data_IF_997659842218
#
_entry.id   IF_997659842218
#
_cell.length_a   1.000
_cell.length_b   1.000
_cell.length_c   1.000
_cell.angle_alpha   90.00
_cell.angle_beta   90.00
_cell.angle_gamma   90.00
#
_symmetry.space_group_name_H-M   'P 1'
#
loop_
_entity.id
_entity.type
_entity.pdbx_description
1 polymer ?
#
# COMPACT_ATOMS: atom_id res chain seq x y z
N UNK A 1 65.21 -18.71 -10.32
CA UNK A 1 64.30 -17.46 -10.18
C UNK A 1 64.07 -17.20 -11.39
N UNK A 2 62.88 -17.10 -12.17
CA UNK A 2 61.89 -16.89 -11.39
C UNK A 2 60.74 -17.43 -12.63
N UNK A 3 59.57 -18.42 -11.33
CA UNK A 3 58.60 -19.13 -11.98
C UNK A 3 57.56 -18.09 -11.95
N UNK A 4 57.25 -17.90 -13.63
CA UNK A 4 56.06 -16.92 -13.96
C UNK A 4 54.56 -17.80 -13.46
N UNK A 5 54.23 -17.68 -11.65
CA UNK A 5 52.95 -18.56 -11.70
C UNK A 5 51.52 -18.02 -12.85
N UNK A 6 51.42 -18.58 -14.07
CA UNK A 6 50.15 -18.11 -14.72
C UNK A 6 49.13 -19.09 -13.78
N UNK A 7 48.46 -17.66 -13.61
CA UNK A 7 47.17 -17.43 -12.82
C UNK A 7 46.59 -18.58 -13.96
N UNK A 8 46.10 -19.58 -14.52
CA UNK A 8 44.68 -19.75 -14.62
C UNK A 8 43.52 -19.23 -14.52
N UNK A 9 42.88 -18.50 -15.54
CA UNK A 9 41.36 -17.83 -15.63
C UNK A 9 40.39 -18.85 -14.99
N UNK A 10 39.99 -18.08 -13.77
CA UNK A 10 38.93 -19.23 -13.17
C UNK A 10 37.65 -19.64 -14.46
N UNK A 11 37.67 -20.65 -14.59
CA UNK A 11 36.46 -20.70 -15.65
C UNK A 11 35.14 -20.67 -15.19
N UNK A 12 35.22 -20.54 -13.33
CA UNK A 12 33.91 -19.98 -13.10
C UNK A 12 33.29 -18.04 -13.19
N UNK A 13 34.53 -17.59 -14.17
CA UNK A 13 34.56 -16.60 -14.50
C UNK A 13 34.20 -16.20 -15.79
N UNK A 14 34.39 -16.88 -16.81
CA UNK A 14 34.52 -17.04 -17.91
C UNK A 14 33.13 -16.91 -18.90
N UNK A 15 32.73 -15.96 -19.39
CA UNK A 15 31.45 -15.67 -20.34
C UNK A 15 30.61 -14.91 -19.12
N UNK A 16 31.06 -14.11 -18.56
CA UNK A 16 30.12 -12.87 -17.93
C UNK A 16 30.66 -11.37 -18.44
N UNK A 17 29.20 -11.08 -19.07
CA UNK A 17 29.34 -9.39 -19.45
C UNK A 17 29.48 -8.32 -18.28
N UNK A 18 30.39 -7.68 -18.76
CA UNK A 18 30.47 -6.82 -17.51
C UNK A 18 29.41 -6.17 -16.97
N UNK A 19 29.83 -4.95 -15.93
CA UNK A 19 28.61 -4.75 -15.35
C UNK A 19 28.32 -3.31 -16.14
N UNK A 20 29.18 -2.80 -17.15
CA UNK A 20 28.69 -1.96 -17.95
C UNK A 20 28.04 -2.11 -19.01
N UNK A 21 27.48 -3.58 -19.06
CA UNK A 21 27.68 -3.73 -20.83
C UNK A 21 25.73 -3.49 -20.43
N UNK A 22 25.04 -3.40 -19.64
CA UNK A 22 23.76 -3.13 -19.15
C UNK A 22 23.74 -1.74 -19.68
N UNK A 23 24.13 -0.82 -18.90
CA UNK A 23 24.12 0.92 -18.89
C UNK A 23 24.76 1.21 -20.69
N UNK A 24 25.80 0.14 -21.37
CA UNK A 24 25.50 0.35 -22.71
C UNK A 24 25.08 0.61 -23.16
N UNK A 25 24.13 -1.05 -23.37
CA UNK A 25 23.26 -1.19 -24.41
C UNK A 25 21.92 -0.32 -24.26
N UNK A 26 21.59 0.02 -23.17
CA UNK A 26 20.82 0.60 -22.97
C UNK A 26 20.71 2.26 -23.58
N UNK A 27 22.14 2.93 -23.25
CA UNK A 27 22.40 4.08 -23.89
C UNK A 27 22.26 4.11 -25.43
N UNK A 28 23.22 2.98 -25.63
CA UNK A 28 22.66 2.69 -27.39
C UNK A 28 21.23 2.64 -27.93
N UNK A 29 20.42 2.29 -27.13
CA UNK A 29 19.15 2.00 -27.70
C UNK A 29 18.48 3.02 -27.18
N UNK A 30 18.75 4.08 -26.08
CA UNK A 30 18.07 5.28 -26.17
C UNK A 30 18.55 6.21 -27.10
N UNK A 31 19.34 6.16 -28.20
CA UNK A 31 20.53 6.82 -28.80
C UNK A 31 19.36 6.51 -30.28
N UNK A 32 19.88 5.22 -30.57
CA UNK A 32 18.67 4.81 -31.73
C UNK A 32 16.67 4.92 -31.62
N UNK A 33 16.43 5.26 -30.58
CA UNK A 33 15.04 5.52 -30.23
C UNK A 33 15.11 6.81 -30.49
N UNK A 34 16.08 7.82 -30.13
CA UNK A 34 15.57 9.31 -30.49
C UNK A 34 16.10 9.73 -31.89
N UNK A 35 17.22 9.01 -32.54
CA UNK A 35 17.12 8.88 -33.94
C UNK A 35 15.62 8.28 -35.15
N UNK A 36 15.02 7.57 -34.12
CA UNK A 36 14.26 7.09 -35.07
C UNK A 36 12.75 7.98 -34.90
N UNK A 37 12.94 8.20 -33.61
CA UNK A 37 11.25 9.33 -33.05
C UNK A 37 11.99 11.03 -33.87
N UNK A 38 13.18 11.54 -34.29
CA UNK A 38 13.43 13.00 -34.71
C UNK A 38 13.71 12.66 -36.22
N UNK A 39 13.42 11.35 -37.05
CA UNK A 39 13.84 11.71 -38.83
C UNK A 39 12.18 10.69 -38.96
N UNK A 40 11.85 9.66 -38.42
CA UNK A 40 10.49 8.94 -38.64
C UNK A 40 9.19 9.21 -37.91
N UNK A 41 9.58 10.27 -37.27
CA UNK A 41 8.31 10.77 -36.56
C UNK A 41 7.98 12.08 -36.36
N UNK A 42 6.99 13.20 -36.26
CA UNK A 42 6.87 14.10 -36.50
C UNK A 42 7.46 15.19 -35.28
N UNK A 43 8.14 14.96 -34.50
CA UNK A 43 8.76 15.89 -33.29
C UNK A 43 9.37 14.67 -32.36
N UNK A 44 10.15 15.49 -31.67
CA UNK A 44 10.98 14.88 -30.41
C UNK A 44 9.87 15.18 -29.61
N UNK A 45 9.29 13.95 -29.18
CA UNK A 45 8.63 13.64 -28.47
C UNK A 45 9.48 12.71 -27.23
N UNK A 46 9.78 12.98 -25.60
CA UNK A 46 10.44 12.61 -24.63
C UNK A 46 9.83 10.97 -24.45
N UNK A 47 8.63 10.96 -24.54
CA UNK A 47 7.54 9.72 -24.02
C UNK A 47 8.10 8.79 -25.44
N UNK A 48 7.43 9.02 -26.65
CA UNK A 48 7.81 8.09 -27.81
C UNK A 48 9.44 7.90 -27.62
N UNK A 49 10.06 8.94 -27.33
CA UNK A 49 11.43 8.24 -27.69
C UNK A 49 12.06 7.18 -26.04
N UNK A 50 11.64 7.31 -25.32
CA UNK A 50 11.73 6.16 -23.84
C UNK A 50 10.99 5.44 -24.42
N UNK A 51 9.94 5.26 -24.90
CA UNK A 51 9.11 4.04 -25.27
C UNK A 51 10.27 3.06 -26.54
N UNK A 52 10.29 3.64 -27.63
CA UNK A 52 11.17 2.73 -28.76
C UNK A 52 12.66 2.45 -28.13
N UNK A 53 13.36 3.29 -27.50
CA UNK A 53 14.06 3.36 -26.54
C UNK A 53 14.36 1.63 -25.54
N UNK A 54 13.05 1.81 -25.13
CA UNK A 54 12.80 0.16 -24.37
C UNK A 54 12.62 -1.10 -24.78
N UNK A 55 11.58 -0.90 -25.97
CA UNK A 55 10.90 -1.91 -26.93
C UNK A 55 12.52 -2.45 -27.41
N UNK A 56 13.56 -1.65 -28.33
CA UNK A 56 14.93 -1.99 -28.65
C UNK A 56 15.99 -2.31 -27.63
N UNK A 57 15.70 -1.56 -26.69
CA UNK A 57 16.82 -1.81 -25.25
C UNK A 57 16.54 -3.68 -24.71
N UNK A 58 15.17 -4.37 -24.63
CA UNK A 58 14.84 -5.63 -24.14
C UNK A 58 15.65 -6.26 -24.79
N UNK A 59 14.69 -6.64 -26.10
CA UNK A 59 15.31 -7.69 -26.82
C UNK A 59 17.00 -7.71 -26.96
N UNK A 60 17.66 -6.28 -27.65
CA UNK A 60 19.27 -6.53 -27.44
C UNK A 60 19.75 -6.78 -26.43
N UNK A 61 19.82 -6.40 -25.13
CA UNK A 61 19.77 -7.36 -23.63
C UNK A 61 19.83 -8.69 -23.67
N UNK A 62 18.87 -9.06 -23.57
CA UNK A 62 18.23 -10.69 -24.25
C UNK A 62 19.10 -11.49 -24.80
N UNK A 63 19.32 -10.80 -25.87
CA UNK A 63 20.34 -11.58 -27.27
C UNK A 63 21.64 -11.59 -26.79
N UNK A 64 22.31 -10.46 -26.65
CA UNK A 64 23.58 -10.48 -26.00
C UNK A 64 23.35 -11.32 -24.78
N UNK A 65 22.64 -10.90 -23.99
CA UNK A 65 23.11 -11.90 -22.37
C UNK A 65 22.92 -13.44 -22.98
N UNK A 66 22.18 -13.93 -24.09
CA UNK A 66 22.07 -15.35 -24.62
C UNK A 66 23.27 -15.65 -25.13
N UNK A 67 23.56 -14.95 -25.74
CA UNK A 67 24.87 -15.31 -26.55
C UNK A 67 26.36 -15.62 -25.98
N UNK A 68 26.65 -14.75 -24.62
CA UNK A 68 27.62 -14.43 -24.17
C UNK A 68 27.67 -15.47 -22.64
N UNK A 69 26.17 -15.62 -22.18
CA UNK A 69 25.74 -15.91 -20.77
C UNK A 69 24.92 -17.22 -20.93
N UNK A 70 24.63 -17.20 -21.54
CA UNK A 70 23.41 -18.54 -21.76
C UNK A 70 22.14 -18.27 -21.37
N UNK A 71 21.18 -19.05 -21.57
CA UNK A 71 19.67 -18.64 -21.61
C UNK A 71 19.03 -18.29 -20.03
N UNK A 72 19.63 -18.98 -19.12
CA UNK A 72 18.99 -18.46 -17.41
C UNK A 72 19.12 -17.47 -17.27
N UNK A 73 20.83 -16.99 -17.54
CA UNK A 73 21.20 -15.57 -17.14
C UNK A 73 20.84 -14.76 -17.90
N UNK A 74 20.47 -14.56 -19.32
CA UNK A 74 19.04 -14.04 -20.29
C UNK A 74 18.33 -13.46 -19.66
N UNK A 75 17.24 -14.81 -19.34
CA UNK A 75 16.07 -14.47 -18.49
C UNK A 75 15.96 -14.11 -17.16
N UNK A 76 16.72 -13.90 -16.15
CA UNK A 76 17.37 -13.30 -15.72
C UNK A 76 17.18 -12.00 -15.08
N UNK A 77 18.27 -11.27 -16.39
CA UNK A 77 18.24 -9.88 -16.57
C UNK A 77 17.09 -9.30 -17.14
N UNK A 78 16.19 -10.33 -18.18
CA UNK A 78 15.16 -9.95 -18.45
C UNK A 78 13.93 -9.46 -18.03
N UNK A 79 13.42 -10.52 -16.69
CA UNK A 79 12.92 -10.18 -15.68
C UNK A 79 13.10 -9.10 -14.57
N UNK A 80 14.74 -8.78 -14.35
CA UNK A 80 14.59 -7.42 -13.73
C UNK A 80 14.76 -6.57 -14.23
N UNK A 81 15.21 -6.37 -15.93
CA UNK A 81 14.40 -4.74 -16.49
C UNK A 81 13.23 -4.88 -16.81
N UNK A 82 12.61 -5.56 -16.95
CA UNK A 82 10.81 -5.69 -16.85
C UNK A 82 10.52 -5.30 -15.75
N UNK A 83 10.74 -5.84 -14.36
CA UNK A 83 10.49 -5.27 -13.27
C UNK A 83 11.01 -3.81 -13.45
N UNK A 84 11.83 -3.53 -13.43
CA UNK A 84 12.51 -2.13 -12.81
C UNK A 84 11.60 -1.13 -13.86
N UNK A 85 11.59 -1.73 -15.08
CA UNK A 85 10.66 -0.66 -16.07
C UNK A 85 9.06 -0.55 -15.80
N UNK A 86 8.72 -1.49 -15.49
CA UNK A 86 7.09 -1.76 -14.61
C UNK A 86 7.18 -0.84 -13.41
N UNK A 87 8.13 -1.09 -12.43
CA UNK A 87 8.17 -0.10 -10.92
C UNK A 87 8.20 1.41 -11.59
N UNK A 88 9.28 1.69 -12.72
CA UNK A 88 9.51 3.04 -12.91
C UNK A 88 8.11 3.97 -13.71
N UNK A 89 7.26 2.86 -14.60
CA UNK A 89 5.98 3.48 -15.04
C UNK A 89 4.29 3.40 -14.02
N UNK A 90 4.62 3.25 -12.84
CA UNK A 90 3.83 2.77 -11.75
C UNK A 90 4.20 3.93 -10.96
N UNK A 91 5.45 4.79 -11.20
CA UNK A 91 6.02 6.02 -10.65
C UNK A 91 5.42 7.10 -11.56
N UNK A 92 5.76 7.11 -12.73
CA UNK A 92 4.86 8.34 -13.48
C UNK A 92 3.86 8.67 -12.97
N UNK A 93 2.04 8.08 -12.63
CA UNK A 93 1.23 8.50 -12.31
C UNK A 93 1.71 9.23 -10.77
N UNK A 94 2.14 8.41 -9.89
CA UNK A 94 2.38 8.74 -8.39
C UNK A 94 3.01 9.79 -8.50
N UNK A 95 4.52 10.12 -9.19
CA UNK A 95 5.07 11.75 -9.06
C UNK A 95 4.08 12.34 -10.14
N UNK A 96 3.27 11.87 -11.18
CA UNK A 96 2.24 12.98 -11.45
C UNK A 96 1.33 14.02 -10.29
N UNK A 97 0.26 12.93 -9.53
CA UNK A 97 -0.47 13.42 -8.39
C UNK A 97 0.12 14.15 -7.92
N UNK A 98 1.66 13.61 -7.40
CA UNK A 98 2.37 14.33 -6.06
C UNK A 98 2.16 15.56 -6.84
N UNK A 99 3.43 15.96 -7.77
CA UNK A 99 3.38 17.29 -8.74
C UNK A 99 2.07 17.80 -8.68
N UNK A 100 0.94 17.50 -9.38
CA UNK A 100 0.00 18.22 -9.52
C UNK A 100 -0.95 18.60 -8.22
N UNK A 101 -0.81 17.50 -7.03
CA UNK A 101 -1.14 18.60 -5.42
C UNK A 101 -0.63 19.42 -5.12
N UNK A 102 0.98 19.29 -5.20
CA UNK A 102 1.31 20.58 -4.71
C UNK A 102 1.87 21.72 -5.47
N UNK A 103 1.66 21.80 -6.72
CA UNK A 103 1.64 22.87 -7.57
C UNK A 103 0.00 23.20 -7.71
N UNK A 104 -0.84 22.33 -7.15
CA UNK A 104 -2.35 23.03 -7.53
C UNK A 104 -2.36 23.38 -5.92
N UNK A 105 -2.08 22.99 -4.67
CA UNK A 105 -1.95 22.95 -3.13
C UNK A 105 -1.55 24.24 -2.98
N UNK A 106 -0.44 24.08 -2.74
CA UNK A 106 0.64 25.31 -2.53
C UNK A 106 0.13 26.76 -2.40
N UNK A 107 -0.38 27.73 -3.55
CA UNK A 107 -0.90 28.56 -3.89
C UNK A 107 -1.95 28.77 -2.67
N UNK A 108 -2.35 27.96 -1.99
CA UNK A 108 -3.92 28.01 -1.07
C UNK A 108 -3.26 27.99 0.12
N UNK A 109 -2.41 27.73 0.77
CA UNK A 109 -1.80 27.63 1.45
C UNK A 109 -1.93 29.22 2.41
N UNK A 110 -3.02 29.66 2.52
CA UNK A 110 -3.09 30.88 3.40
C UNK A 110 -4.10 30.55 4.53
N UNK A 111 -3.80 31.34 5.16
CA UNK A 111 -4.72 31.52 6.40
C UNK A 111 -6.28 31.37 6.54
N UNK A 112 -7.03 31.83 5.33
CA UNK A 112 -8.21 31.88 4.90
C UNK A 112 -8.70 29.98 4.74
N UNK A 113 -7.87 29.57 4.16
CA UNK A 113 -8.06 28.11 3.60
C UNK A 113 -8.33 26.83 4.99
N UNK A 114 -7.73 27.28 5.79
CA UNK A 114 -7.76 26.90 7.49
C UNK A 114 -8.88 27.79 8.03
N UNK A 115 -9.32 28.83 8.12
CA UNK A 115 -10.21 29.18 8.92
C UNK A 115 -11.56 29.05 8.17
N UNK A 116 -11.54 29.45 6.78
CA UNK A 116 -12.89 29.23 6.08
C UNK A 116 -13.93 27.87 5.87
N UNK A 117 -15.02 28.11 5.99
CA UNK A 117 -16.04 26.71 4.94
C UNK A 117 -16.22 26.67 3.46
N UNK A 118 -16.31 25.77 3.49
CA UNK A 118 -17.23 25.90 1.64
C UNK A 118 -18.80 25.62 2.07
N UNK A 119 -19.33 26.04 2.96
CA UNK A 119 -20.53 25.89 3.04
C UNK A 119 -21.23 27.04 2.19
N UNK A 120 -22.19 26.67 1.60
CA UNK A 120 -22.18 27.91 0.53
C UNK A 120 -21.77 28.47 -0.54
N UNK A 121 -20.68 28.27 -0.24
CA UNK A 121 -19.68 28.96 -1.89
C UNK A 121 -19.72 28.12 -2.74
N UNK A 122 -20.12 28.71 -3.91
CA UNK A 122 -20.45 28.52 -5.61
C UNK A 122 -19.38 29.34 -6.13
N UNK A 123 -18.57 28.71 -6.61
CA UNK A 123 -17.39 29.44 -7.33
C UNK A 123 -15.80 29.72 -6.83
N UNK A 124 -15.50 30.71 -6.89
CA UNK A 124 -13.75 31.13 -5.80
C UNK A 124 -14.26 31.48 -4.64
N UNK A 125 -13.71 30.79 -3.98
CA UNK A 125 -13.65 30.90 -2.34
C UNK A 125 -13.29 29.63 -1.33
N UNK A 126 -13.62 30.34 -0.28
CA UNK A 126 -14.03 29.04 0.77
C UNK A 126 -12.81 28.35 1.38
N UNK A 127 -12.86 27.32 2.46
CA UNK A 127 -11.52 26.81 2.84
C UNK A 127 -11.81 25.76 3.23
N UNK A 128 -10.88 24.88 3.70
CA UNK A 128 -10.85 23.40 4.20
C UNK A 128 -11.17 23.06 5.30
N UNK A 129 -11.64 24.14 5.95
CA UNK A 129 -12.43 23.79 7.47
C UNK A 129 -13.14 23.08 7.48
N UNK A 130 -14.23 22.68 7.23
CA UNK A 130 -15.59 21.44 7.25
C UNK A 130 -15.04 20.42 6.56
N UNK A 131 -13.78 20.37 5.73
CA UNK A 131 -13.06 19.29 4.80
C UNK A 131 -12.17 18.33 6.24
N UNK A 132 -11.60 19.01 7.29
CA UNK A 132 -10.61 18.86 8.00
C UNK A 132 -11.83 18.20 9.43
N UNK A 133 -12.74 19.29 9.77
CA UNK A 133 -13.12 18.65 10.78
C UNK A 133 -14.09 17.46 10.46
N UNK A 134 -14.98 17.07 8.97
CA UNK A 134 -15.78 16.16 8.71
C UNK A 134 -14.15 15.00 8.58
N UNK A 135 -13.49 15.08 8.02
CA UNK A 135 -12.35 13.41 7.96
C UNK A 135 -11.85 13.40 9.06
N UNK A 136 -11.36 14.05 10.48
CA UNK A 136 -11.93 14.21 12.05
C UNK A 136 -11.94 13.95 12.49
N UNK A 137 -13.50 14.06 12.23
CA UNK A 137 -15.13 13.44 13.39
C UNK A 137 -15.10 11.95 12.36
N UNK A 138 -15.09 12.21 11.04
CA UNK A 138 -15.52 10.95 10.75
C UNK A 138 -14.83 9.89 10.93
N UNK A 139 -13.56 9.89 10.66
CA UNK A 139 -12.57 8.90 11.27
C UNK A 139 -12.18 8.50 12.48
N UNK A 140 -12.62 9.58 13.06
CA UNK A 140 -12.64 9.55 14.77
C UNK A 140 -13.63 8.46 15.34
N UNK A 141 -14.84 8.75 14.91
CA UNK A 141 -16.23 7.83 14.88
C UNK A 141 -15.49 5.96 14.46
N UNK A 142 -14.94 6.09 13.00
CA UNK A 142 -14.66 4.94 12.99
C UNK A 142 -13.73 4.21 13.68
N UNK A 143 -12.72 4.80 13.65
CA UNK A 143 -11.21 4.37 14.89
C UNK A 143 -12.22 3.51 16.28
N UNK A 144 -12.99 4.78 16.33
CA UNK A 144 -13.30 4.21 17.96
C UNK A 144 -14.43 3.18 18.16
N UNK A 145 -14.73 3.06 17.27
CA UNK A 145 -15.78 1.40 16.54
C UNK A 145 -14.97 0.72 16.32
N UNK A 146 -14.08 0.59 15.66
CA UNK A 146 -13.39 -0.25 14.70
C UNK A 146 -11.97 -0.73 15.23
N UNK A 147 -11.38 -0.02 15.99
CA UNK A 147 -10.00 -0.64 16.71
C UNK A 147 -10.20 -1.45 18.02
N UNK A 148 -11.49 -1.15 18.94
CA UNK A 148 -11.88 -1.90 19.97
C UNK A 148 -12.50 -3.61 19.77
N UNK A 149 -13.17 -2.87 18.71
CA UNK A 149 -14.04 -4.56 18.11
C UNK A 149 -12.48 -5.59 16.95
N UNK A 150 -11.85 -4.96 16.49
CA UNK A 150 -11.09 -5.14 15.77
C UNK A 150 -9.66 -6.08 16.93
N UNK A 151 -9.31 -5.22 18.11
CA UNK A 151 -8.50 -5.47 18.79
C UNK A 151 -8.58 -6.95 19.72
N UNK A 152 -10.46 -6.68 19.85
CA UNK A 152 -10.92 -7.86 20.98
C UNK A 152 -11.03 -9.32 20.00
N UNK A 153 -11.71 -8.95 18.93
CA UNK A 153 -11.48 -10.27 17.76
C UNK A 153 -10.32 -10.87 17.50
N UNK A 154 -8.90 -9.85 17.62
CA UNK A 154 -7.81 -10.50 17.29
C UNK A 154 -7.22 -11.12 18.66
N UNK A 155 -7.69 -10.81 19.89
CA UNK A 155 -7.39 -11.55 20.83
C UNK A 155 -8.20 -12.62 21.00
N UNK A 156 -9.22 -12.31 21.05
CA UNK A 156 -9.96 -13.75 20.45
C UNK A 156 -9.19 -15.00 19.45
N UNK A 157 -9.07 -14.41 18.30
CA UNK A 157 -8.90 -15.32 17.16
C UNK A 157 -7.02 -15.97 17.64
N UNK A 158 -6.28 -15.01 18.32
CA UNK A 158 -4.89 -15.97 18.70
C UNK A 158 -5.01 -16.35 20.03
N UNK A 159 -5.53 -16.39 21.12
CA UNK A 159 -5.97 -16.61 22.15
C UNK A 159 -6.85 -17.82 22.79
N UNK A 160 -7.75 -17.76 22.13
CA UNK A 160 -9.00 -18.52 22.59
C UNK A 160 -9.49 -19.03 21.10
N UNK A 161 -9.63 -18.70 20.22
CA UNK A 161 -9.99 -19.13 18.97
C UNK A 161 -9.44 -20.56 18.57
N UNK A 162 -10.17 -21.64 18.72
CA UNK A 162 -10.43 -23.16 18.71
C UNK A 162 -11.69 -23.31 17.95
N UNK A 163 -11.75 -24.48 16.67
CA UNK A 163 -13.01 -24.76 16.40
C UNK A 163 -13.58 -24.34 15.19
N UNK A 164 -14.88 -24.12 14.95
CA UNK A 164 -15.79 -23.74 13.66
C UNK A 164 -15.85 -22.43 14.13
N UNK A 165 -15.72 -21.65 15.25
CA UNK A 165 -16.21 -20.43 15.06
C UNK A 165 -15.00 -19.54 15.23
N UNK A 166 -13.43 -19.67 15.19
CA UNK A 166 -12.49 -19.37 14.88
C UNK A 166 -12.69 -19.24 13.24
N UNK A 167 -12.46 -20.27 12.46
CA UNK A 167 -12.49 -20.73 11.25
C UNK A 167 -13.85 -19.72 10.31
N UNK A 168 -14.69 -19.27 10.86
CA UNK A 168 -16.20 -18.87 10.69
C UNK A 168 -15.38 -17.10 10.62
N UNK A 169 -15.11 -16.72 11.63
CA UNK A 169 -14.36 -15.67 11.91
C UNK A 169 -13.06 -15.03 10.86
N UNK A 170 -12.63 -15.88 11.04
CA UNK A 170 -11.50 -15.77 9.73
C UNK A 170 -11.83 -15.58 8.54
N UNK A 171 -12.92 -16.49 8.25
CA UNK A 171 -13.56 -16.66 6.50
C UNK A 171 -14.09 -14.98 6.99
N UNK A 172 -14.94 -14.88 7.73
CA UNK A 172 -15.61 -13.51 7.55
C UNK A 172 -14.76 -11.84 7.56
N UNK A 173 -13.72 -12.04 8.35
CA UNK A 173 -12.67 -11.18 8.21
C UNK A 173 -12.00 -10.79 6.71
N UNK A 174 -11.87 -12.07 5.91
CA UNK A 174 -10.91 -12.31 4.79
C UNK A 174 -11.82 -11.95 3.73
N UNK A 175 -13.28 -12.36 3.78
CA UNK A 175 -14.13 -11.54 2.95
C UNK A 175 -14.33 -10.34 2.94
N UNK A 176 -14.33 -9.94 4.01
CA UNK A 176 -14.33 -8.10 4.02
C UNK A 176 -13.48 -7.47 3.65
N UNK A 177 -12.15 -7.94 3.30
CA UNK A 177 -10.72 -7.34 2.91
C UNK A 177 -11.14 -7.83 1.23
N UNK A 178 -12.17 -8.78 1.02
CA UNK A 178 -12.39 -8.94 -0.52
C UNK A 178 -13.62 -8.16 -1.24
N UNK A 179 -14.55 -7.49 -0.04
CA UNK A 179 -15.43 -6.52 -0.98
C UNK A 179 -15.04 -5.41 -1.53
N UNK A 180 -15.63 -4.77 -2.29
CA UNK A 180 -14.95 -3.68 -2.96
C UNK A 180 -15.67 -2.38 -2.13
N UNK A 181 -14.94 -1.33 -1.61
CA UNK A 181 -15.30 -0.33 -1.00
C UNK A 181 -16.49 0.39 -1.10
N UNK A 182 -17.20 0.61 -2.12
CA UNK A 182 -18.34 0.97 -2.57
C UNK A 182 -19.49 0.42 -2.12
N UNK A 183 -19.30 -1.09 -1.91
CA UNK A 183 -20.37 -2.20 -1.31
C UNK A 183 -20.51 -1.54 -0.03
N UNK A 184 -19.41 -1.33 0.90
CA UNK A 184 -19.54 -0.95 2.42
C UNK A 184 -20.47 0.73 2.55
N UNK A 185 -20.14 1.26 1.23
CA UNK A 185 -20.93 2.67 1.58
C UNK A 185 -22.26 2.76 1.25
N UNK A 186 -22.85 1.88 0.24
CA UNK A 186 -23.92 1.07 -0.28
C UNK A 186 -24.59 0.47 1.33
N UNK A 187 -23.55 -0.85 2.07
CA UNK A 187 -24.54 -0.91 2.81
C UNK A 187 -24.55 -0.20 4.28
N UNK A 188 -24.23 0.90 3.94
CA UNK A 188 -23.72 1.82 5.07
C UNK A 188 -25.30 3.11 5.02
N UNK A 189 -25.46 3.26 3.67
CA UNK A 189 -26.79 3.99 3.60
C UNK A 189 -27.62 3.57 3.48
N UNK A 190 -27.75 2.25 2.81
CA UNK A 190 -28.95 1.25 3.02
C UNK A 190 -29.45 1.56 4.67
N UNK A 191 -28.99 0.47 5.42
CA UNK A 191 -28.71 0.46 6.77
C UNK A 191 -29.64 1.75 7.60
N UNK A 192 -28.57 3.32 7.28
CA UNK A 192 -29.12 4.49 7.82
C UNK A 192 -30.59 4.21 7.16
N UNK A 193 -30.93 4.32 6.17
CA UNK A 193 -32.07 4.48 5.68
C UNK A 193 -33.28 4.07 6.49
N UNK A 194 -32.96 2.57 6.63
CA UNK A 194 -34.16 1.71 7.36
C UNK A 194 -34.06 2.03 8.14
N UNK A 195 -33.24 2.07 9.84
CA UNK A 195 -32.90 2.41 10.82
C UNK A 195 -33.59 4.30 10.90
N UNK A 196 -33.13 5.13 10.24
CA UNK A 196 -33.34 6.75 10.29
C UNK A 196 -34.65 6.97 9.46
N UNK A 197 -34.65 6.27 8.63
CA UNK A 197 -35.25 6.85 7.23
C UNK A 197 -34.88 7.28 5.81
N UNK A 198 -35.56 7.17 4.99
CA UNK A 198 -34.74 7.43 3.59
C UNK A 198 -34.46 9.18 3.68
N UNK A 199 -33.34 8.65 3.10
CA UNK A 199 -32.27 9.97 2.81
C UNK A 199 -31.55 10.77 3.62
N UNK A 200 -31.24 9.41 4.65
CA UNK A 200 -30.14 9.99 5.66
C UNK A 200 -28.76 10.22 5.56
N UNK A 201 -28.41 10.89 4.69
CA UNK A 201 -26.79 12.10 4.29
C UNK A 201 -25.98 12.39 5.60
N UNK A 202 -25.00 11.86 6.43
CA UNK A 202 -24.51 12.59 7.64
C UNK A 202 -23.00 12.02 7.50
N UNK A 203 -21.97 12.55 8.11
CA UNK A 203 -20.66 12.15 8.48
C UNK A 203 -20.90 10.48 9.17
N UNK A 204 -22.04 10.26 10.04
CA UNK A 204 -22.34 9.10 11.04
C UNK A 204 -22.02 7.84 9.99
N UNK A 205 -23.22 8.00 9.13
CA UNK A 205 -22.93 6.71 8.00
C UNK A 205 -21.93 6.35 7.20
N UNK A 206 -21.64 7.97 6.84
CA UNK A 206 -19.76 7.62 6.19
C UNK A 206 -18.98 6.46 7.45
N UNK A 207 -18.84 6.77 8.56
CA UNK A 207 -18.11 6.68 9.63
C UNK A 207 -18.48 5.33 10.25
N UNK A 208 -19.74 4.83 9.42
CA UNK A 208 -20.13 3.46 9.86
C UNK A 208 -19.45 2.24 8.40
N UNK A 209 -19.74 2.89 7.40
CA UNK A 209 -19.13 2.32 6.25
C UNK A 209 -17.38 2.34 6.11
N UNK A 210 -17.00 3.14 6.88
CA UNK A 210 -15.34 3.34 6.86
C UNK A 210 -15.06 1.76 7.89
N UNK A 211 -16.10 2.22 9.01
CA UNK A 211 -15.80 0.90 10.15
C UNK A 211 -15.96 -0.54 9.68
N UNK A 212 -16.59 -1.00 8.53
CA UNK A 212 -16.75 -1.91 8.02
C UNK A 212 -15.73 -2.36 7.55
N UNK A 213 -15.00 -1.34 6.86
CA UNK A 213 -13.81 -1.67 5.94
C UNK A 213 -12.38 -1.99 6.80
N UNK A 214 -12.28 -0.95 8.27
CA UNK A 214 -11.13 -0.43 8.98
C UNK A 214 -11.07 -1.88 9.83
N UNK A 215 -11.89 -2.31 10.44
CA UNK A 215 -12.59 -3.91 11.04
C UNK A 215 -11.45 -4.73 10.62
N UNK A 216 -11.57 -5.29 9.62
CA UNK A 216 -10.57 -6.50 9.23
C UNK A 216 -8.97 -6.20 9.32
N UNK A 217 -8.85 -4.95 8.62
CA UNK A 217 -7.63 -4.29 8.77
C UNK A 217 -6.79 -4.70 9.52
N UNK A 218 -7.74 -3.95 10.91
CA UNK A 218 -7.32 -3.82 12.05
C UNK A 218 -6.77 -5.10 13.00
N UNK A 219 -8.21 -6.04 12.52
CA UNK A 219 -7.88 -7.71 13.33
C UNK A 219 -6.65 -8.41 13.15
N UNK A 220 -6.58 -8.13 11.17
CA UNK A 220 -5.63 -8.97 10.83
C UNK A 220 -3.84 -8.36 11.67
N UNK A 221 -4.09 -6.76 11.50
CA UNK A 221 -2.36 -6.19 12.29
C UNK A 221 -2.69 -7.02 13.08
N UNK A 222 -3.39 -6.58 14.11
CA UNK A 222 -2.91 -7.17 15.82
C UNK A 222 -3.16 -8.52 15.78
N UNK A 223 -3.86 -9.03 14.77
CA UNK A 223 -3.67 -11.06 14.69
C UNK A 223 -2.26 -11.44 14.23
N UNK A 224 -1.47 -10.74 13.53
CA UNK A 224 -0.06 -10.98 13.15
C UNK A 224 0.85 -10.49 14.59
N UNK A 225 0.68 -9.41 15.38
CA UNK A 225 1.29 -8.79 15.90
C UNK A 225 1.00 -9.74 17.50
N UNK A 226 0.15 -10.32 17.80
CA UNK A 226 -0.04 -11.56 19.02
C UNK A 226 0.57 -12.40 18.88
N UNK A 227 1.03 -12.62 17.29
CA UNK A 227 1.09 -14.29 17.30
C UNK A 227 3.22 -13.76 17.25
N UNK A 228 3.65 -13.10 16.97
CA UNK A 228 5.07 -12.77 17.44
C UNK A 228 5.02 -12.92 18.60
N UNK A 229 4.39 -12.80 19.80
CA UNK A 229 4.70 -12.99 21.02
C UNK A 229 5.12 -14.28 21.46
N UNK A 230 6.29 -14.34 22.03
CA UNK A 230 7.16 -16.18 22.68
C UNK A 230 5.87 -16.73 23.60
N UNK A 231 5.87 -17.98 23.30
CA UNK A 231 5.19 -18.85 23.98
C UNK A 231 5.92 -19.16 25.58
N UNK A 232 6.77 -18.68 25.23
CA UNK A 232 7.64 -18.92 26.93
C UNK A 232 7.08 -17.77 27.92
N UNK A 233 6.81 -16.79 27.62
CA UNK A 233 6.16 -15.78 28.13
C UNK A 233 4.71 -16.42 29.05
N UNK A 234 3.84 -16.79 27.77
CA UNK A 234 3.01 -16.99 28.58
C UNK A 234 3.10 -18.22 29.37
N UNK A 235 3.84 -18.95 28.97
CA UNK A 235 4.14 -20.02 29.93
C UNK A 235 4.68 -19.84 31.24
N UNK A 236 5.31 -19.10 31.14
CA UNK A 236 5.98 -18.57 32.49
C UNK A 236 5.18 -18.12 33.10
N UNK A 237 4.39 -17.29 33.00
CA UNK A 237 2.68 -16.65 33.59
C UNK A 237 1.81 -18.00 34.15
N UNK A 238 1.55 -18.86 33.44
CA UNK A 238 0.84 -19.78 33.68
C UNK A 238 1.23 -20.78 35.01
N UNK A 239 2.56 -20.68 34.93
CA UNK A 239 3.10 -21.57 35.73
C UNK A 239 3.26 -20.57 37.41
N UNK A 240 3.20 -19.31 37.28
CA UNK A 240 2.78 -18.47 38.70
C UNK A 240 1.44 -18.55 38.97
N UNK A 241 0.90 -19.34 38.61
CA UNK A 241 -0.68 -19.38 38.77
C UNK A 241 -1.45 -18.52 38.20
N UNK A 242 -1.56 -17.46 37.27
CA UNK A 242 -2.00 -16.35 36.84
C UNK A 242 -3.09 -16.66 36.12
N UNK A 243 -4.18 -16.65 35.98
CA UNK A 243 -5.32 -16.64 34.85
C UNK A 243 -4.53 -15.90 33.35
N UNK A 244 -5.28 -17.00 32.68
CA UNK A 244 -5.28 -16.37 30.90
C UNK A 244 -5.40 -15.28 30.77
N UNK A 245 -6.98 -14.84 31.23
CA UNK A 245 -7.10 -13.14 31.22
C UNK A 245 -6.27 -12.61 31.61
N UNK A 246 -5.73 -12.52 32.49
CA UNK A 246 -4.48 -11.79 33.41
C UNK A 246 -3.10 -12.01 32.50
N UNK A 247 -2.75 -12.98 32.40
CA UNK A 247 -2.02 -13.24 31.29
C UNK A 247 -1.72 -12.23 30.16
N UNK A 248 -2.84 -12.29 29.19
CA UNK A 248 -3.27 -11.34 28.16
C UNK A 248 -2.78 -9.89 28.25
N UNK A 249 -3.99 -9.27 29.83
CA UNK A 249 -3.68 -7.99 30.26
C UNK A 249 -2.78 -7.48 29.77
N UNK A 250 -1.69 -8.56 30.92
CA UNK A 250 -0.70 -8.04 31.74
C UNK A 250 0.67 -8.01 30.93
N UNK A 251 0.97 -9.44 29.97
CA UNK A 251 2.08 -10.16 29.73
C UNK A 251 1.57 -9.30 28.44
N UNK A 252 0.94 -10.25 27.58
CA UNK A 252 0.53 -10.36 26.13
C UNK A 252 0.39 -9.39 24.92
N UNK A 253 -0.46 -8.09 26.02
CA UNK A 253 -0.84 -6.70 24.95
C UNK A 253 0.19 -6.15 25.09
N UNK A 254 0.82 -5.79 26.54
CA UNK A 254 2.20 -5.02 26.63
C UNK A 254 3.19 -5.12 25.66
N UNK A 255 3.24 -6.59 25.91
CA UNK A 255 4.74 -6.68 25.01
C UNK A 255 3.96 -6.46 23.45
N UNK A 256 3.32 -7.24 22.59
CA UNK A 256 3.06 -6.75 21.79
C UNK A 256 2.46 -5.22 21.30
N UNK A 257 2.39 -4.02 22.21
CA UNK A 257 1.49 -2.75 22.26
C UNK A 257 2.18 -2.01 21.26
N UNK A 258 3.71 -2.00 20.90
CA UNK A 258 4.25 -1.11 19.91
C UNK A 258 3.58 -1.37 18.80
N UNK A 259 3.70 -2.91 18.77
CA UNK A 259 3.69 -2.99 17.28
C UNK A 259 1.68 -2.92 16.53
N UNK A 260 1.02 -2.99 17.86
CA UNK A 260 -0.23 -2.91 17.80
C UNK A 260 -0.65 -1.24 17.25
N UNK A 261 -0.10 -0.84 18.30
CA UNK A 261 -0.28 0.98 18.05
C UNK A 261 0.07 1.27 16.86
N UNK A 262 1.33 1.16 15.62
CA UNK A 262 1.89 1.09 14.32
C UNK A 262 0.97 0.52 13.27
N UNK A 263 0.45 -0.80 13.59
CA UNK A 263 -0.95 -1.47 13.15
C UNK A 263 -2.22 -0.75 13.13
N UNK A 264 -2.48 -0.14 14.16
CA UNK A 264 -3.45 0.75 14.14
C UNK A 264 -3.11 2.57 13.47
N UNK A 265 -2.29 2.87 13.41
CA UNK A 265 -1.90 3.88 12.66
C UNK A 265 -2.24 3.87 11.32
N UNK A 266 -1.31 2.70 10.94
CA UNK A 266 -1.46 2.34 9.61
C UNK A 266 -2.79 1.90 9.01
N UNK A 267 -3.71 1.48 9.86
CA UNK A 267 -5.14 1.48 9.47
C UNK A 267 -6.03 2.71 9.08
N UNK A 268 -5.50 3.42 9.84
CA UNK A 268 -6.22 4.83 9.95
C UNK A 268 -5.85 5.55 8.90
N UNK A 269 -4.76 5.86 8.65
CA UNK A 269 -3.86 6.38 7.62
C UNK A 269 -4.60 5.65 6.31
N UNK A 270 -5.12 4.61 6.30
CA UNK A 270 -5.64 3.81 4.94
C UNK A 270 -6.92 4.60 5.35
N UNK A 271 -7.70 4.31 5.76
CA UNK A 271 -9.00 4.65 6.04
C UNK A 271 -9.31 6.02 5.91
N UNK A 272 -8.39 6.84 6.14
CA UNK A 272 -8.53 8.11 5.59
C UNK A 272 -8.37 8.58 4.41
N UNK A 273 -7.76 7.82 3.53
CA UNK A 273 -7.42 8.04 1.95
C UNK A 273 -9.17 7.35 1.53
N UNK A 274 -9.82 6.60 1.78
CA UNK A 274 -11.19 5.58 1.47
C UNK A 274 -12.34 6.74 1.01
N UNK A 275 -11.95 6.95 -0.15
CA UNK A 275 -12.86 8.35 -0.67
C UNK A 275 -14.46 7.51 -1.29
N UNK A 276 -14.45 6.43 -1.76
CA UNK A 276 -15.54 5.19 -2.41
C UNK A 276 -16.50 5.44 -1.64
N UNK A 277 -16.54 5.26 -0.23
CA UNK A 277 -17.99 4.53 0.28
C UNK A 277 -17.70 5.79 1.26
N UNK A 278 -17.55 7.60 1.03
CA UNK A 278 -17.97 8.31 1.65
C UNK A 278 -19.02 9.13 0.76
N UNK A 279 -18.56 8.77 -0.64
CA UNK A 279 -19.48 9.73 -1.65
C UNK A 279 -21.06 9.20 -1.91
N UNK A 280 -20.78 7.55 -1.48
CA UNK A 280 -22.29 7.40 -1.08
C UNK A 280 -22.75 7.70 0.05
N UNK A 281 -22.47 7.52 1.42
CA UNK A 281 -22.79 7.23 2.58
C UNK A 281 -23.53 8.98 3.66
N UNK A 282 -22.28 9.70 3.03
CA UNK A 282 -21.99 10.98 3.29
C UNK A 282 -22.33 12.38 2.37
N UNK A 283 -22.33 11.65 1.20
CA UNK A 283 -22.54 12.71 -0.08
C UNK A 283 -21.15 13.43 -0.04
#
# INVERSE_FOLDING_TARGET
MTTLTETRPNPLTAGQLPNVASWATLAGAALVGALIDSTALDGFDPGTTVFLGAVIYLPAIYLLSRSVEGRRRATDRLATNLVAGAFLLALLPLVSVLWASLSGGLPRFDATFFTWSMRNVIGDGGGALHAIYGTLFVTGIATLISVPIGLMTAVYLVEYGRGALARGITFFVDVMTGIPSIVAGLFAYALMAIVFGPGTINGFSGSLALSVLMIPIVVRATEELLRIVPNELREASYALGVPKWRTIVSVVLPTSLSGIVSGVILAIARIIGETAPLMIAAG
#
